data_IF_294102398502
#
_entry.id   IF_294102398502
#
_cell.length_a   1.000
_cell.length_b   1.000
_cell.length_c   1.000
_cell.angle_alpha   90.00
_cell.angle_beta   90.00
_cell.angle_gamma   90.00
#
_symmetry.space_group_name_H-M   'P 1'
#
loop_
_entity.id
_entity.type
_entity.pdbx_description
1 polymer ?
#
# COMPACT_ATOMS: atom_id res chain seq x y z
N UNK A 1 -8.46 32.07 -9.34
CA UNK A 1 -7.89 31.07 -10.14
C UNK A 1 -8.29 29.72 -8.57
N UNK A 2 -9.28 28.74 -9.47
CA UNK A 2 -8.84 27.50 -8.43
C UNK A 2 -7.15 27.12 -8.39
N UNK A 3 -7.73 26.82 -6.52
CA UNK A 3 -6.15 26.08 -5.91
C UNK A 3 -6.49 24.46 -6.08
N UNK A 4 -5.45 24.13 -6.34
CA UNK A 4 -5.26 22.27 -6.65
C UNK A 4 -5.11 22.28 -5.33
N UNK A 5 -5.90 20.83 -5.70
CA UNK A 5 -6.37 20.09 -4.05
C UNK A 5 -4.90 19.33 -3.89
N UNK A 6 -4.34 19.26 -3.02
CA UNK A 6 -3.26 18.89 -2.67
C UNK A 6 -3.88 17.30 -1.33
N UNK A 7 -5.16 18.09 -0.95
CA UNK A 7 -5.42 16.78 0.18
C UNK A 7 -6.04 16.00 -0.62
N UNK A 8 -6.32 15.22 -1.29
CA UNK A 8 -6.70 13.65 -1.63
C UNK A 8 -5.85 13.56 -2.94
N UNK A 9 -5.48 11.80 -3.31
CA UNK A 9 -5.79 12.02 -4.92
C UNK A 9 -6.36 10.58 -4.16
N UNK A 10 -6.74 10.09 -6.17
CA UNK A 10 -6.98 8.37 -5.99
C UNK A 10 -6.27 8.05 -7.28
N UNK A 11 -5.65 6.51 -7.13
CA UNK A 11 -5.51 5.62 -8.00
C UNK A 11 -6.27 5.23 -8.41
N UNK A 12 -6.37 4.56 -9.57
CA UNK A 12 -6.86 3.14 -10.09
C UNK A 12 -6.23 2.35 -11.11
N UNK A 13 -6.09 1.14 -10.78
CA UNK A 13 -5.85 0.20 -12.07
C UNK A 13 -6.68 -1.10 -12.09
N UNK A 14 -7.03 -1.91 -13.50
CA UNK A 14 -7.81 -2.98 -13.46
C UNK A 14 -6.56 -3.94 -13.08
N UNK A 15 -6.94 -5.25 -12.86
CA UNK A 15 -6.19 -5.83 -12.33
C UNK A 15 -7.25 -7.38 -13.19
N UNK A 16 -6.38 -8.23 -14.05
CA UNK A 16 -7.17 -9.45 -14.27
C UNK A 16 -7.00 -10.22 -13.47
N UNK A 17 -7.62 -10.54 -12.47
CA UNK A 17 -7.39 -11.60 -11.14
C UNK A 17 -8.74 -11.43 -10.14
N UNK A 18 -8.95 -12.72 -9.53
CA UNK A 18 -10.12 -12.78 -8.76
C UNK A 18 -9.55 -11.29 -7.23
N UNK A 19 -10.94 -11.29 -7.30
CA UNK A 19 -11.00 -9.64 -5.94
C UNK A 19 -10.06 -10.23 -4.77
N UNK A 20 -10.77 -11.70 -4.40
CA UNK A 20 -10.21 -11.82 -3.16
C UNK A 20 -8.68 -12.20 -3.35
N UNK A 21 -8.03 -12.47 -4.40
CA UNK A 21 -6.74 -12.52 -4.36
C UNK A 21 -5.75 -11.44 -4.68
N UNK A 22 -6.63 -10.03 -5.17
CA UNK A 22 -6.25 -8.65 -4.49
C UNK A 22 -6.24 -7.97 -3.30
N UNK A 23 -7.58 -8.83 -2.74
CA UNK A 23 -7.61 -8.29 -1.32
C UNK A 23 -6.65 -9.10 -0.32
N UNK A 24 -6.22 -10.51 -0.48
CA UNK A 24 -5.39 -11.02 0.25
C UNK A 24 -4.01 -10.47 -0.26
N UNK A 25 -3.62 -9.97 -1.03
CA UNK A 25 -2.76 -9.12 -1.67
C UNK A 25 -1.94 -7.93 -0.78
N UNK A 26 -3.31 -7.29 -0.55
CA UNK A 26 -3.29 -5.99 0.72
C UNK A 26 -3.24 -6.18 2.05
N UNK A 27 -4.14 -7.19 2.56
CA UNK A 27 -4.02 -7.53 3.60
C UNK A 27 -3.62 -8.50 4.71
N UNK A 28 -2.43 -9.23 3.75
CA UNK A 28 -1.85 -10.65 4.72
C UNK A 28 -0.45 -9.74 4.07
N UNK A 29 0.69 -10.67 5.26
CA UNK A 29 1.94 -10.36 5.26
C UNK A 29 2.81 -10.64 4.15
N UNK A 30 2.42 -12.04 3.79
CA UNK A 30 2.96 -12.37 2.74
C UNK A 30 2.41 -12.26 1.02
N UNK A 31 0.99 -11.83 1.16
CA UNK A 31 0.59 -10.89 0.26
C UNK A 31 1.17 -9.09 0.10
N UNK A 32 1.10 -8.60 0.80
CA UNK A 32 2.31 -7.38 0.95
C UNK A 32 3.60 -7.29 0.47
N UNK A 33 4.33 -8.60 1.11
CA UNK A 33 6.12 -9.29 0.84
C UNK A 33 6.23 -9.19 -0.80
N UNK A 34 4.90 -10.31 -1.46
CA UNK A 34 5.09 -10.42 -2.84
C UNK A 34 5.45 -9.36 -3.55
N UNK A 35 4.86 -8.10 -3.32
CA UNK A 35 4.73 -7.16 -4.84
C UNK A 35 4.76 -5.72 -4.46
N UNK A 36 4.84 -5.10 -2.40
CA UNK A 36 5.51 -3.66 -1.99
C UNK A 36 6.06 -4.09 -1.41
N UNK A 37 6.13 -4.97 -0.43
CA UNK A 37 7.38 -4.59 1.02
C UNK A 37 8.68 -5.98 0.84
N UNK A 38 9.77 -5.65 1.38
CA UNK A 38 10.87 -6.53 2.01
C UNK A 38 10.21 -6.91 2.91
N UNK A 39 9.64 -6.60 4.06
CA UNK A 39 9.15 -6.94 5.12
C UNK A 39 7.55 -6.59 5.85
N UNK A 40 6.79 -6.98 6.24
CA UNK A 40 5.24 -7.06 6.52
C UNK A 40 5.07 -7.56 7.50
N UNK A 41 5.79 -6.79 8.68
CA UNK A 41 5.57 -7.74 10.05
C UNK A 41 3.72 -6.99 10.52
N UNK A 42 2.95 -7.77 11.18
CA UNK A 42 1.97 -7.18 12.28
C UNK A 42 1.48 -7.86 13.09
N UNK A 43 1.42 -7.36 14.49
CA UNK A 43 1.23 -7.55 15.66
C UNK A 43 -0.41 -6.69 16.03
N UNK A 44 -0.87 -7.71 16.69
CA UNK A 44 -2.48 -7.75 17.29
C UNK A 44 -2.37 -6.67 18.59
N UNK A 45 -3.64 -6.00 19.30
CA UNK A 45 -3.38 -5.06 19.97
C UNK A 45 -2.93 -5.50 21.35
N UNK A 46 -2.81 -7.01 21.39
CA UNK A 46 -2.13 -8.03 22.77
C UNK A 46 -0.77 -7.86 22.28
N UNK A 47 -0.12 -7.45 21.47
CA UNK A 47 1.23 -7.85 21.21
C UNK A 47 1.83 -9.09 20.54
N UNK A 48 0.90 -9.88 20.18
CA UNK A 48 1.15 -11.20 19.50
C UNK A 48 0.60 -10.97 18.23
N UNK A 49 2.37 -11.59 17.74
CA UNK A 49 2.57 -11.61 15.58
C UNK A 49 1.00 -12.54 15.23
N UNK A 50 0.87 -11.91 14.11
CA UNK A 50 0.00 -11.90 13.06
C UNK A 50 0.62 -12.84 11.97
N UNK A 51 -0.38 -14.38 12.08
CA UNK A 51 0.34 -15.46 11.00
C UNK A 51 0.48 -14.70 9.57
N UNK A 52 1.60 -14.98 8.91
CA UNK A 52 1.56 -14.41 7.37
C UNK A 52 0.63 -14.81 6.79
N UNK A 53 -0.16 -15.42 6.47
CA UNK A 53 -1.31 -16.06 5.78
C UNK A 53 -2.34 -15.20 6.37
N UNK A 54 -2.89 -14.56 7.83
CA UNK A 54 -3.58 -14.08 8.20
C UNK A 54 -4.03 -12.91 7.72
N UNK A 55 -5.25 -12.73 7.46
CA UNK A 55 -5.76 -10.84 7.19
C UNK A 55 -5.58 -10.15 8.38
N UNK A 56 -5.35 -9.44 8.26
CA UNK A 56 -5.17 -8.20 9.23
C UNK A 56 -6.25 -7.85 9.69
N UNK A 57 -6.36 -6.75 11.01
CA UNK A 57 -7.82 -6.35 11.53
C UNK A 57 -7.02 -4.80 12.02
N UNK A 58 -8.30 -4.53 12.09
CA UNK A 58 -8.58 -3.02 13.10
C UNK A 58 -7.55 -2.82 14.24
N UNK A 59 -6.92 -2.04 14.34
CA UNK A 59 -6.16 -2.30 15.27
C UNK A 59 -4.55 -3.55 15.41
N UNK A 60 -3.99 -3.74 14.77
CA UNK A 60 -2.85 -4.27 13.94
C UNK A 60 -2.44 -3.03 13.84
N UNK A 61 -0.99 -3.16 14.85
CA UNK A 61 0.20 -2.38 14.60
C UNK A 61 1.28 -2.87 13.33
N UNK A 62 1.98 -2.30 12.67
CA UNK A 62 2.57 -3.02 11.91
C UNK A 62 3.94 -2.50 11.65
N UNK A 63 4.89 -3.18 11.07
CA UNK A 63 5.80 -2.47 10.66
C UNK A 63 6.39 -3.23 9.42
N UNK A 64 6.76 -1.84 8.17
CA UNK A 64 7.17 -2.27 7.05
C UNK A 64 8.51 -1.50 6.80
N UNK A 65 9.20 -2.47 6.13
CA UNK A 65 10.65 -2.48 5.41
C UNK A 65 9.99 -2.22 3.93
N UNK A 66 10.92 -1.51 3.09
CA UNK A 66 11.63 -1.37 1.66
C UNK A 66 12.67 -2.46 1.28
N UNK A 67 12.59 -2.86 -0.04
CA UNK A 67 14.20 -2.90 -0.52
C UNK A 67 14.86 -1.39 -1.23
N UNK A 68 15.84 -1.44 -1.29
CA UNK A 68 16.65 -0.33 -1.66
C UNK A 68 16.58 0.84 -0.48
N UNK A 69 16.22 0.65 0.87
CA UNK A 69 16.53 1.53 2.00
C UNK A 69 16.84 0.50 2.80
N UNK A 70 17.70 1.49 3.91
CA UNK A 70 17.77 0.76 5.31
C UNK A 70 16.62 0.70 6.40
N UNK A 71 17.17 -0.39 7.15
CA UNK A 71 16.38 -1.10 8.15
C UNK A 71 15.94 0.13 9.16
N UNK A 72 16.71 1.09 9.11
CA UNK A 72 16.40 2.67 9.56
C UNK A 72 15.63 2.93 9.70
N UNK A 73 14.58 3.06 8.59
CA UNK A 73 13.58 3.23 6.96
C UNK A 73 12.93 2.51 7.64
N UNK A 74 11.87 2.55 8.57
CA UNK A 74 10.66 1.47 8.77
C UNK A 74 9.46 2.12 8.36
N UNK A 75 8.33 1.63 8.37
CA UNK A 75 6.75 2.82 8.46
C UNK A 75 6.13 1.90 9.54
N UNK A 76 5.94 2.59 10.82
CA UNK A 76 5.66 1.98 11.76
C UNK A 76 4.30 2.87 12.26
N UNK A 77 2.98 2.07 11.96
CA UNK A 77 1.81 2.58 12.16
C UNK A 77 0.71 1.46 11.91
N UNK A 78 -0.79 1.82 12.10
CA UNK A 78 -1.88 0.82 12.23
C UNK A 78 -2.54 0.78 11.31
N UNK A 79 -3.33 -0.38 11.15
CA UNK A 79 -4.60 -0.83 10.33
C UNK A 79 -6.07 0.05 11.08
N UNK A 80 -6.94 0.97 10.73
CA UNK A 80 -7.77 1.79 10.95
C UNK A 80 -9.30 1.00 10.67
N UNK A 81 -9.02 0.15 9.80
CA UNK A 81 -10.39 -0.04 9.38
C UNK A 81 -10.31 -1.78 8.25
N UNK A 82 -10.95 -2.45 8.11
CA UNK A 82 -11.40 -3.64 7.31
C UNK A 82 -12.59 -4.30 7.06
N UNK A 83 -13.50 -4.99 6.30
CA UNK A 83 -14.28 -5.46 6.50
C UNK A 83 -14.37 -6.81 5.52
N UNK A 84 -12.85 -7.66 5.93
CA UNK A 84 -11.70 -8.53 5.62
C UNK A 84 -12.37 -8.95 4.30
N UNK A 85 -13.04 -8.28 3.27
CA UNK A 85 -13.09 -8.63 1.79
C UNK A 85 -12.53 -7.85 0.80
N UNK A 86 -12.89 -6.86 0.89
CA UNK A 86 -12.83 -5.94 -0.21
C UNK A 86 -12.39 -4.39 0.53
N UNK A 87 -12.44 -4.45 1.57
CA UNK A 87 -11.99 -2.44 2.08
C UNK A 87 -10.94 -2.92 2.97
N UNK A 88 -9.96 -1.90 3.38
CA UNK A 88 -8.68 -1.84 3.84
C UNK A 88 -8.45 -0.43 4.25
N UNK A 89 -8.54 0.20 4.93
CA UNK A 89 -7.52 1.31 6.14
C UNK A 89 -6.71 1.21 6.55
N UNK A 90 -5.89 1.96 6.02
CA UNK A 90 -4.96 2.29 7.06
C UNK A 90 -3.73 3.57 7.30
N UNK A 91 -3.21 3.84 8.25
CA UNK A 91 -2.67 4.78 8.63
C UNK A 91 -1.44 4.96 7.82
N UNK A 92 -0.75 5.90 7.19
CA UNK A 92 0.58 5.80 6.44
C UNK A 92 1.72 7.01 6.98
N UNK A 93 2.55 7.31 6.07
CA UNK A 93 3.95 8.27 6.07
C UNK A 93 3.09 9.70 6.79
N UNK A 94 3.87 10.31 7.41
CA UNK A 94 3.29 11.40 7.96
C UNK A 94 1.80 11.83 8.36
N UNK A 95 1.19 10.81 8.66
CA UNK A 95 -0.27 10.71 9.22
C UNK A 95 -0.83 10.70 8.42
N UNK A 96 -0.96 10.27 6.81
CA UNK A 96 -1.90 10.40 5.55
C UNK A 96 -2.78 9.04 6.29
N UNK A 97 -3.65 9.13 5.33
CA UNK A 97 -4.70 7.87 5.40
C UNK A 97 -4.63 6.66 4.11
N UNK A 98 -4.56 5.84 4.05
CA UNK A 98 -4.78 4.94 2.49
C UNK A 98 -6.06 4.29 3.29
N UNK A 99 -6.43 4.10 1.96
CA UNK A 99 -8.02 3.50 1.80
C UNK A 99 -7.89 2.47 0.45
N UNK A 100 -8.04 1.28 0.28
CA UNK A 100 -7.98 0.48 -0.33
C UNK A 100 -9.30 -0.29 -0.59
N UNK A 101 -9.19 -0.14 -2.22
CA UNK A 101 -11.14 -0.66 -2.50
C UNK A 101 -10.81 -1.79 -3.60
N UNK A 102 -11.85 -3.09 -3.53
CA UNK A 102 -11.78 -3.75 -4.59
C UNK A 102 -12.89 -3.95 -5.41
N UNK A 103 -13.07 -3.43 -6.23
CA UNK A 103 -14.30 -3.28 -7.26
C UNK A 103 -14.54 -3.82 -8.16
N UNK A 104 -15.55 -4.00 -8.88
CA UNK A 104 -16.01 -4.71 -10.23
C UNK A 104 -17.01 -3.66 -10.92
N UNK A 105 -16.42 -3.44 -12.42
CA UNK A 105 -16.81 -2.15 -12.82
C UNK A 105 -16.85 -2.67 -14.81
N UNK A 106 -18.17 -2.80 -14.79
CA UNK A 106 -18.00 -3.10 -16.74
C UNK A 106 -17.42 -4.39 -16.83
N UNK A 107 -17.61 -5.36 -16.18
CA UNK A 107 -16.97 -6.90 -15.96
C UNK A 107 -14.84 -6.91 -16.08
N UNK A 108 -14.74 -6.01 -15.52
CA UNK A 108 -13.11 -5.38 -15.00
C UNK A 108 -13.53 -5.26 -13.80
N UNK A 109 -11.97 -6.18 -12.96
CA UNK A 109 -12.17 -6.15 -11.44
C UNK A 109 -11.16 -4.59 -11.12
N UNK A 110 -11.05 -3.62 -10.31
CA UNK A 110 -10.88 -2.96 -10.09
C UNK A 110 -9.90 -2.62 -8.63
N UNK A 111 -8.72 -2.38 -8.34
CA UNK A 111 -8.64 -1.69 -7.23
C UNK A 111 -8.14 -0.55 -7.28
N UNK A 112 -8.90 0.16 -6.62
CA UNK A 112 -8.84 1.82 -6.19
C UNK A 112 -8.04 1.92 -4.74
N UNK A 113 -7.08 3.12 -5.20
CA UNK A 113 -6.49 3.57 -4.06
C UNK A 113 -6.56 4.94 -3.62
N UNK A 114 -7.53 5.54 -2.65
CA UNK A 114 -7.28 6.63 -2.14
C UNK A 114 -6.33 7.16 -1.26
N UNK A 115 -5.95 8.36 -1.18
CA UNK A 115 -4.70 8.56 -0.28
C UNK A 115 -4.87 10.17 0.47
N UNK A 116 -5.52 10.62 1.85
CA UNK A 116 -6.15 11.60 2.06
C UNK A 116 -4.68 11.97 3.15
N UNK A 117 -4.39 13.51 2.81
CA UNK A 117 -3.14 14.12 3.62
C UNK A 117 -3.84 15.07 4.66
N UNK A 118 -4.01 14.73 5.96
CA UNK A 118 -4.81 15.22 6.39
C UNK A 118 -4.12 16.48 7.64
N UNK A 119 -2.92 17.01 7.32
CA UNK A 119 -2.11 18.10 7.69
C UNK A 119 -2.67 19.40 6.92
N UNK A 120 -2.64 20.00 7.71
CA UNK A 120 -3.06 21.98 7.47
C UNK A 120 -1.62 22.65 6.36
N UNK A 121 -0.86 22.03 6.71
CA UNK A 121 0.70 22.44 5.76
C UNK A 121 0.56 22.34 4.42
N UNK A 122 -0.07 23.26 3.42
CA UNK A 122 -0.33 22.88 2.04
C UNK A 122 1.12 22.34 1.50
N UNK A 123 2.49 23.00 1.76
CA UNK A 123 3.91 22.17 1.67
C UNK A 123 4.13 21.05 2.00
N UNK A 124 3.51 20.31 2.79
CA UNK A 124 3.37 19.01 3.17
C UNK A 124 2.60 18.17 2.74
N UNK A 125 1.43 18.77 2.39
CA UNK A 125 0.44 17.96 1.89
C UNK A 125 0.77 18.10 0.30
N UNK A 126 1.39 18.49 -0.50
CA UNK A 126 1.92 18.22 -1.69
C UNK A 126 3.02 17.38 -2.10
N UNK A 127 3.83 18.06 -0.85
CA UNK A 127 5.37 16.86 -0.74
C UNK A 127 4.89 15.23 -0.46
N UNK A 128 3.83 14.65 0.39
CA UNK A 128 3.01 13.66 0.70
C UNK A 128 2.35 13.38 -0.75
N UNK A 129 1.40 14.28 -1.45
CA UNK A 129 1.03 13.91 -2.85
C UNK A 129 1.28 13.45 -3.56
N UNK A 130 2.74 13.97 -4.16
CA UNK A 130 3.75 13.91 -4.94
C UNK A 130 4.54 12.50 -5.24
N UNK A 131 5.15 12.49 -3.11
CA UNK A 131 6.11 11.35 -3.62
C UNK A 131 5.16 10.02 -3.20
N UNK A 132 4.54 9.78 -2.42
CA UNK A 132 3.65 8.87 -2.34
C UNK A 132 2.50 8.32 -3.60
N UNK A 133 1.82 9.70 -4.03
CA UNK A 133 1.72 9.04 -5.63
C UNK A 133 2.47 8.73 -6.39
N UNK A 134 4.14 8.38 -6.84
CA UNK A 134 4.91 8.08 -7.70
C UNK A 134 5.29 6.85 -6.90
N UNK A 135 5.36 6.43 -6.05
CA UNK A 135 5.33 5.26 -5.19
C UNK A 135 4.30 4.17 -5.14
N UNK A 136 2.66 5.02 -5.14
CA UNK A 136 1.60 4.14 -5.45
C UNK A 136 1.76 3.37 -6.97
N UNK A 137 1.88 4.68 -7.89
CA UNK A 137 1.49 4.34 -9.23
C UNK A 137 3.25 3.05 -9.92
N UNK A 138 3.92 3.01 -9.41
CA UNK A 138 5.28 2.27 -9.51
C UNK A 138 4.54 0.66 -8.70
N UNK A 139 4.31 0.28 -7.55
CA UNK A 139 3.87 -0.47 -6.82
C UNK A 139 2.08 -1.37 -7.29
N UNK A 140 1.32 -0.55 -7.28
CA UNK A 140 0.18 -0.51 -8.21
C UNK A 140 0.24 -1.01 -9.21
N UNK A 141 1.33 -0.76 -10.47
CA UNK A 141 1.67 -1.90 -11.36
C UNK A 141 2.46 -2.57 -11.21
N UNK A 142 3.16 -2.97 -10.45
CA UNK A 142 4.11 -4.30 -9.79
C UNK A 142 2.80 -5.28 -9.42
N UNK A 143 2.03 -5.10 -8.63
CA UNK A 143 0.84 -5.74 -8.15
C UNK A 143 0.21 -6.55 -9.67
N UNK A 144 -0.80 -5.45 -10.16
CA UNK A 144 -0.68 -5.76 -11.81
C UNK A 144 -0.19 -6.85 -12.32
N UNK A 145 0.91 -6.80 -12.38
CA UNK A 145 2.11 -7.37 -12.92
C UNK A 145 2.27 -8.75 -12.28
N UNK A 146 2.16 -8.60 -11.37
CA UNK A 146 2.28 -10.69 -10.42
C UNK A 146 1.03 -11.11 -10.64
N UNK A 147 -0.06 -10.36 -10.67
CA UNK A 147 -1.15 -11.54 -10.23
C UNK A 147 -1.75 -11.21 -12.00
N UNK A 148 -1.23 -10.85 -12.94
CA UNK A 148 -1.63 -11.50 -14.51
C UNK A 148 -0.65 -12.45 -14.76
N UNK A 149 0.24 -12.76 -13.82
CA UNK A 149 1.36 -13.71 -14.69
C UNK A 149 2.84 -13.51 -14.82
N UNK A 150 2.57 -11.92 -14.46
CA UNK A 150 4.45 -11.54 -15.05
C UNK A 150 5.27 -11.24 -14.41
N UNK A 151 6.10 -10.72 -13.77
CA UNK A 151 7.33 -10.61 -13.18
C UNK A 151 6.93 -9.89 -12.26
N UNK A 152 8.21 -10.09 -11.25
CA UNK A 152 8.39 -8.96 -10.08
C UNK A 152 9.16 -7.85 -10.50
N UNK A 153 8.71 -6.23 -10.68
CA UNK A 153 9.16 -5.26 -10.76
C UNK A 153 10.61 -4.45 -10.37
N UNK A 154 10.35 -5.15 -8.70
CA UNK A 154 11.42 -4.60 -8.13
C UNK A 154 12.40 -4.81 -8.10
N UNK A 155 13.07 -4.32 -8.31
CA UNK A 155 15.15 -4.14 -7.73
C UNK A 155 15.24 -4.48 -6.07
N UNK A 156 15.68 -5.55 -6.24
CA UNK A 156 16.00 -6.73 -4.94
C UNK A 156 17.54 -6.43 -4.70
N UNK A 157 18.53 -6.02 -5.59
CA UNK A 157 19.95 -6.09 -5.66
C UNK A 157 20.04 -4.93 -4.43
N UNK A 158 20.74 -5.24 -3.41
CA UNK A 158 21.07 -3.62 -2.30
C UNK A 158 22.05 -2.95 -2.63
N UNK A 159 22.85 -3.51 -3.59
CA UNK A 159 24.13 -3.20 -3.99
C UNK A 159 23.96 -1.61 -5.20
N UNK A 160 22.91 -1.81 -5.80
CA UNK A 160 22.27 -0.93 -6.46
C UNK A 160 21.32 0.44 -5.75
N UNK A 161 21.66 1.34 -5.65
CA UNK A 161 20.82 2.56 -5.70
C UNK A 161 20.10 3.49 -6.35
N UNK A 162 19.19 4.27 -6.27
CA UNK A 162 18.77 5.56 -6.57
C UNK A 162 17.86 5.16 -7.88
N UNK A 163 17.36 3.48 -7.63
CA UNK A 163 16.54 2.88 -8.80
C UNK A 163 14.91 3.34 -8.53
N UNK A 164 13.75 3.30 -9.97
CA UNK A 164 12.81 3.38 -9.38
C UNK A 164 12.44 1.91 -8.49
N UNK A 165 11.82 2.32 -7.34
CA UNK A 165 10.78 1.30 -6.12
C UNK A 165 11.74 1.40 -5.39
N UNK A 166 12.96 1.34 -5.25
CA UNK A 166 14.12 1.76 -4.40
C UNK A 166 14.22 2.08 -2.72
#
# INVERSE_FOLDING_TARGET
>A
MSTYNWKQFTKRITIDAESRAIFNAWSTQQGLESWFLRLAEFKKPDGSSRRKDEIVQKGDHYKWLWFGYSDAIAEEKEILFTNENDELEFSFSGGCVVKVTIKRENGETICELQQTMPMDDEVEQRYFFIECGKGWTFYMTNLKSILEGGIDLRNKNEEIQNVINS
#
